data_IF_646226623968
#
_entry.id   IF_646226623968
#
_cell.length_a   1.000
_cell.length_b   1.000
_cell.length_c   1.000
_cell.angle_alpha   90.00
_cell.angle_beta   90.00
_cell.angle_gamma   90.00
#
_symmetry.space_group_name_H-M   'P 1'
#
loop_
_entity.id
_entity.type
_entity.pdbx_description
1 polymer ?
#
# COMPACT_ATOMS: atom_id res chain seq x y z
N UNK A 1 -15.73 1.10 -4.23
CA UNK A 1 -15.13 2.30 -4.09
C UNK A 1 -16.61 3.13 -4.46
N UNK A 2 -17.10 3.52 -5.85
CA UNK A 2 -18.47 4.00 -5.90
C UNK A 2 -19.96 3.14 -5.38
N UNK A 3 -19.74 2.02 -5.23
CA UNK A 3 -21.00 1.26 -4.38
C UNK A 3 -20.97 1.14 -2.94
N UNK A 4 -19.91 1.39 -2.53
CA UNK A 4 -19.51 0.46 -1.41
C UNK A 4 -19.80 2.30 -0.32
N UNK A 5 -20.59 2.54 0.51
CA UNK A 5 -20.82 3.86 0.90
C UNK A 5 -19.97 3.67 2.17
N UNK A 6 -19.36 2.68 3.17
CA UNK A 6 -18.30 3.06 4.47
C UNK A 6 -16.88 3.20 3.28
N UNK A 7 -16.55 2.89 2.19
CA UNK A 7 -15.34 3.21 1.05
C UNK A 7 -15.71 4.43 0.64
N UNK A 8 -16.23 4.74 0.30
CA UNK A 8 -16.90 6.25 -0.33
C UNK A 8 -16.88 7.61 0.52
N UNK A 9 -17.29 6.87 1.73
CA UNK A 9 -17.33 8.14 3.39
C UNK A 9 -15.91 8.28 3.55
N UNK A 10 -15.18 7.49 3.58
CA UNK A 10 -13.38 7.53 4.25
C UNK A 10 -12.68 7.69 3.24
N UNK A 11 -12.92 8.11 1.40
CA UNK A 11 -12.29 8.11 0.88
C UNK A 11 -11.41 9.65 1.03
N UNK A 12 -10.20 9.53 0.69
CA UNK A 12 -9.26 11.28 0.75
C UNK A 12 -8.90 10.83 -0.68
N UNK A 13 -8.37 12.09 -1.18
CA UNK A 13 -8.11 12.54 -2.37
C UNK A 13 -6.50 13.05 -2.12
N UNK A 14 -5.72 11.97 -2.09
CA UNK A 14 -4.01 12.80 -1.98
C UNK A 14 -3.43 13.14 -3.26
N UNK A 15 -3.58 14.84 -3.64
CA UNK A 15 -2.85 15.51 -4.78
C UNK A 15 -1.26 14.95 -4.67
N UNK A 16 -1.17 14.94 -5.60
CA UNK A 16 0.59 15.18 -6.37
C UNK A 16 1.06 16.45 -6.63
N UNK A 17 2.11 16.64 -7.10
CA UNK A 17 2.80 18.10 -6.78
C UNK A 17 1.95 18.97 -8.34
N UNK A 18 1.44 18.55 -9.09
CA UNK A 18 0.66 19.34 -9.79
C UNK A 18 -0.61 19.55 -10.09
N UNK A 19 -1.48 18.76 -8.60
CA UNK A 19 -3.01 18.80 -8.18
C UNK A 19 -3.89 17.80 -8.51
N UNK A 20 -3.44 16.62 -9.92
CA UNK A 20 -3.74 15.66 -9.80
C UNK A 20 -3.75 14.67 -8.69
N UNK A 21 -5.07 14.14 -8.42
CA UNK A 21 -6.20 13.23 -6.88
C UNK A 21 -5.87 12.26 -7.52
N UNK A 22 -4.97 10.98 -6.69
CA UNK A 22 -5.09 9.69 -6.32
C UNK A 22 -6.29 9.47 -5.29
N UNK A 23 -7.27 9.01 -5.24
CA UNK A 23 -8.49 8.38 -4.24
C UNK A 23 -7.85 7.55 -3.40
N UNK A 24 -7.72 7.74 -2.22
CA UNK A 24 -7.30 6.07 -1.58
C UNK A 24 -8.57 6.21 -0.51
N UNK A 25 -8.95 4.69 0.42
CA UNK A 25 -9.59 4.44 1.52
C UNK A 25 -8.79 3.66 2.35
N UNK A 26 -8.60 3.48 3.69
CA UNK A 26 -7.39 2.80 4.05
C UNK A 26 -7.98 2.13 5.83
N UNK A 27 -7.68 1.37 5.82
CA UNK A 27 -8.46 0.40 7.21
C UNK A 27 -7.66 -0.51 7.68
N UNK A 28 -6.94 -1.05 8.84
CA UNK A 28 -6.60 -0.86 9.63
C UNK A 28 -6.59 -2.65 10.01
N UNK A 29 -7.75 -2.93 9.93
CA UNK A 29 -9.36 -4.52 10.37
C UNK A 29 -9.02 -5.18 8.84
N UNK A 30 -9.05 -6.34 9.24
CA UNK A 30 -9.62 -7.50 8.16
C UNK A 30 -11.03 -7.53 8.64
N UNK A 31 -12.29 -6.55 8.26
CA UNK A 31 -13.02 -7.18 8.88
C UNK A 31 -14.27 -8.52 7.93
N UNK A 32 -15.16 -8.34 7.72
CA UNK A 32 -16.58 -9.28 6.61
C UNK A 32 -16.52 -9.00 5.55
N UNK A 33 -15.93 -8.07 4.88
CA UNK A 33 -16.82 -7.13 3.51
C UNK A 33 -15.71 -8.42 2.43
N UNK A 34 -15.89 -8.20 1.01
CA UNK A 34 -15.52 -9.03 0.11
C UNK A 34 -13.91 -8.34 0.41
N UNK A 35 -13.40 -7.73 0.42
CA UNK A 35 -11.73 -7.15 0.67
C UNK A 35 -11.36 -7.53 2.28
N UNK A 36 -11.76 -7.68 3.43
CA UNK A 36 -11.63 -8.51 4.38
C UNK A 36 -11.51 -10.04 4.04
N UNK A 37 -12.43 -10.81 3.01
CA UNK A 37 -12.33 -11.80 2.89
C UNK A 37 -11.05 -12.19 2.33
N UNK A 38 -11.16 -11.23 1.16
CA UNK A 38 -9.74 -10.92 0.29
C UNK A 38 -8.02 -11.32 1.15
N UNK A 39 -8.31 -10.80 2.50
CA UNK A 39 -7.51 -10.45 3.46
C UNK A 39 -7.02 -11.85 4.12
N UNK A 40 -7.89 -12.67 4.67
CA UNK A 40 -8.15 -13.57 5.04
C UNK A 40 -8.19 -14.75 4.59
N UNK A 41 -7.90 -15.11 2.92
CA UNK A 41 -8.29 -16.18 2.44
C UNK A 41 -6.98 -16.83 2.76
N UNK A 42 -6.54 -18.12 2.46
CA UNK A 42 -5.89 -19.16 2.57
C UNK A 42 -4.79 -18.92 1.45
N UNK A 43 -5.06 -18.37 0.32
CA UNK A 43 -3.53 -18.34 -0.89
C UNK A 43 -3.33 -16.95 -0.37
N UNK A 44 -3.60 -16.08 0.05
CA UNK A 44 -3.17 -14.78 0.28
C UNK A 44 -2.28 -15.01 1.98
N UNK A 45 -2.88 -15.61 2.75
CA UNK A 45 -2.24 -15.86 3.98
C UNK A 45 -0.78 -16.76 3.87
N UNK A 46 -0.95 -17.66 3.30
CA UNK A 46 -0.28 -18.96 3.11
C UNK A 46 1.13 -17.89 2.26
N UNK A 47 0.73 -17.05 0.92
CA UNK A 47 1.71 -16.23 -0.08
C UNK A 47 2.79 -15.90 1.00
N UNK A 48 1.55 -14.76 2.02
CA UNK A 48 2.68 -13.93 2.95
C UNK A 48 3.75 -14.50 4.23
N UNK A 49 2.98 -15.16 4.72
CA UNK A 49 3.46 -16.29 5.63
C UNK A 49 5.00 -17.01 5.28
N UNK A 50 4.65 -17.69 3.63
CA UNK A 50 5.55 -18.13 2.84
C UNK A 50 6.95 -17.11 2.49
N UNK A 51 6.73 -16.07 2.29
CA UNK A 51 7.43 -15.41 1.74
C UNK A 51 8.30 -14.34 3.27
N UNK A 52 7.44 -14.12 4.27
CA UNK A 52 8.00 -13.22 5.53
C UNK A 52 8.85 -14.51 6.22
N UNK A 53 8.57 -15.82 6.30
CA UNK A 53 9.55 -16.96 6.87
C UNK A 53 8.74 -17.30 8.66
N UNK A 54 7.35 -16.56 8.58
CA UNK A 54 6.97 -17.04 10.40
C UNK A 54 4.95 -16.62 9.71
N UNK A 55 4.37 -16.89 10.92
CA UNK A 55 3.28 -16.64 10.88
C UNK A 55 2.76 -14.61 10.89
N UNK A 56 1.62 -14.27 9.75
CA UNK A 56 1.54 -12.83 9.60
C UNK A 56 0.09 -12.64 10.49
N UNK A 57 -0.04 -11.17 10.57
CA UNK A 57 -0.92 -10.88 10.60
C UNK A 57 -1.41 -9.62 9.57
N UNK A 58 -3.13 -8.89 9.24
CA UNK A 58 -3.01 -8.37 8.63
C UNK A 58 -2.83 -6.67 9.64
N UNK A 59 -1.58 -6.07 8.41
CA UNK A 59 -1.47 -4.61 9.20
C UNK A 59 -2.07 -3.69 8.41
N UNK A 60 -3.26 -3.78 7.78
CA UNK A 60 -3.17 -2.60 6.85
C UNK A 60 -3.86 -2.68 5.51
N UNK A 61 -5.49 -2.63 5.15
CA UNK A 61 -5.63 -2.43 3.69
C UNK A 61 -5.84 -1.32 3.05
N UNK A 62 -5.30 -1.08 1.78
CA UNK A 62 -5.35 0.54 0.99
C UNK A 62 -6.59 -0.03 -0.15
N UNK A 63 -7.41 0.65 -0.46
CA UNK A 63 -8.00 1.01 -1.73
C UNK A 63 -7.66 2.19 -2.36
N UNK A 64 -6.75 1.96 -3.88
CA UNK A 64 -6.52 3.31 -4.62
C UNK A 64 -6.77 3.32 -5.98
N UNK A 65 -7.45 4.48 -6.33
CA UNK A 65 -7.95 5.10 -7.42
C UNK A 65 -7.52 5.86 -8.57
N UNK A 66 -7.01 5.64 -9.50
CA UNK A 66 -6.55 6.33 -10.32
C UNK A 66 -7.34 7.04 -11.31
N UNK A 67 -8.64 7.81 -11.49
CA UNK A 67 -9.23 8.35 -12.28
C UNK A 67 -9.01 8.50 -13.56
N UNK A 68 -9.44 8.05 -14.74
CA UNK A 68 -9.14 8.83 -15.93
C UNK A 68 -8.55 10.09 -16.24
N UNK A 69 -7.69 10.13 -16.75
CA UNK A 69 -6.97 11.89 -17.12
C UNK A 69 -6.90 12.80 -15.97
N UNK A 70 -6.91 12.02 -14.53
CA UNK A 70 -6.75 12.77 -13.50
C UNK A 70 -6.06 12.45 -12.08
N UNK A 71 -5.70 10.88 -12.61
CA UNK A 71 -4.77 9.97 -11.50
C UNK A 71 -3.90 10.65 -10.96
N UNK A 72 -3.52 10.69 -10.21
CA UNK A 72 -2.12 11.77 -10.15
C UNK A 72 -1.15 10.70 -9.11
N UNK A 73 0.45 11.32 -9.52
CA UNK A 73 1.40 10.56 -9.57
C UNK A 73 2.23 10.24 -7.82
N UNK A 74 2.47 9.16 -7.91
CA UNK A 74 3.34 9.14 -6.35
C UNK A 74 4.76 8.68 -7.10
N UNK A 75 5.76 9.25 -6.24
CA UNK A 75 7.45 9.46 -6.19
C UNK A 75 7.62 8.58 -5.53
N UNK A 76 8.82 8.19 -6.14
CA UNK A 76 9.62 6.94 -5.26
C UNK A 76 9.77 6.60 -3.69
N UNK A 77 9.31 6.01 -3.24
CA UNK A 77 9.02 5.36 -2.27
C UNK A 77 9.18 3.95 -1.37
N UNK A 78 9.17 3.79 -0.06
CA UNK A 78 9.40 2.54 0.18
C UNK A 78 7.55 2.80 1.07
N UNK A 79 6.99 1.33 1.27
CA UNK A 79 5.98 1.54 2.69
C UNK A 79 6.90 1.71 4.14
N UNK A 80 7.53 0.90 4.49
CA UNK A 80 8.29 0.82 5.19
C UNK A 80 9.35 2.37 5.98
N UNK A 81 8.97 2.73 5.38
CA UNK A 81 9.76 4.64 5.54
C UNK A 81 8.67 5.11 5.91
N UNK A 82 7.39 5.09 5.75
CA UNK A 82 5.86 5.16 6.15
C UNK A 82 5.77 4.13 7.99
N UNK A 83 6.04 2.93 7.74
CA UNK A 83 5.26 2.05 8.64
C UNK A 83 6.60 2.14 9.86
N UNK A 84 7.80 2.45 9.82
CA UNK A 84 9.32 2.85 10.56
C UNK A 84 8.33 3.58 11.68
N UNK A 85 7.40 4.93 11.74
CA UNK A 85 6.78 5.59 12.40
C UNK A 85 5.69 5.22 12.42
N UNK A 86 5.04 4.55 12.08
CA UNK A 86 3.84 3.84 12.38
C UNK A 86 4.00 2.79 13.90
N UNK A 87 5.39 2.87 14.08
CA UNK A 87 5.76 1.74 15.76
C UNK A 87 6.36 0.16 14.86
N UNK A 88 6.52 -0.13 13.79
CA UNK A 88 7.52 -0.77 12.86
C UNK A 88 8.42 -0.99 13.28
N UNK A 89 9.25 -2.26 14.33
CA UNK A 89 10.89 -2.07 14.19
C UNK A 89 11.38 -2.43 13.50
N UNK A 90 11.05 -3.82 12.63
CA UNK A 90 11.62 -4.37 11.76
C UNK A 90 10.87 -4.07 10.09
N UNK A 91 11.57 -4.02 9.07
CA UNK A 91 10.76 -4.19 7.54
C UNK A 91 10.36 -5.37 7.24
N UNK A 92 9.73 -6.47 8.17
CA UNK A 92 9.42 -8.09 8.14
C UNK A 92 7.93 -7.99 7.72
N UNK A 93 7.91 -7.10 6.55
CA UNK A 93 6.44 -6.61 5.79
C UNK A 93 6.38 -7.07 4.73
N UNK A 94 5.04 -7.13 3.88
CA UNK A 94 4.71 -7.07 2.71
C UNK A 94 3.80 -6.68 2.17
N UNK A 95 3.28 -6.08 0.59
CA UNK A 95 2.08 -5.59 0.74
C UNK A 95 2.19 -6.63 -0.89
N UNK A 96 0.43 -7.19 -1.10
CA UNK A 96 0.01 -7.88 -2.10
C UNK A 96 -0.58 -6.83 -2.67
N UNK A 97 -0.70 -6.70 -3.71
CA UNK A 97 -1.30 -5.34 -4.38
C UNK A 97 -2.35 -6.35 -5.80
N UNK A 98 -3.61 -6.26 -5.51
CA UNK A 98 -4.60 -6.65 -6.36
C UNK A 98 -5.32 -5.94 -7.43
N UNK A 99 -5.05 -6.19 -8.74
CA UNK A 99 -4.72 -5.25 -10.03
C UNK A 99 -6.63 -5.69 -10.05
N UNK A 100 -7.42 -4.44 -9.59
CA UNK A 100 -9.77 -4.52 -9.61
C UNK A 100 -9.30 -4.52 -11.45
N UNK A 101 -8.68 -3.14 -11.56
CA UNK A 101 -8.42 -3.13 -13.02
C UNK A 101 -7.41 -3.59 -13.61
N UNK A 102 -7.34 -3.31 -15.00
CA UNK A 102 -5.80 -3.76 -15.89
C UNK A 102 -5.27 -2.54 -15.25
N UNK A 103 -3.78 -2.78 -14.74
CA UNK A 103 -3.05 -1.58 -15.30
C UNK A 103 -1.63 -2.01 -15.69
N UNK A 104 -1.32 -0.84 -16.57
CA UNK A 104 -0.15 -0.76 -17.60
C UNK A 104 0.35 0.41 -17.43
N UNK A 105 1.09 0.74 -18.45
CA UNK A 105 2.41 2.11 -18.18
C UNK A 105 1.26 3.56 -18.71
N UNK A 106 0.10 3.22 -19.40
CA UNK A 106 -1.18 4.39 -20.00
C UNK A 106 -1.43 4.74 -18.54
N UNK A 107 -1.95 3.85 -18.20
CA UNK A 107 -3.40 4.02 -16.44
C UNK A 107 -2.30 4.39 -15.32
N UNK A 108 -0.87 4.50 -15.37
CA UNK A 108 0.05 4.54 -14.17
C UNK A 108 0.03 2.96 -13.33
N UNK A 109 0.41 1.80 -14.13
CA UNK A 109 1.17 1.14 -13.08
C UNK A 109 1.92 1.52 -11.88
N UNK A 110 2.48 0.73 -11.27
CA UNK A 110 3.57 0.62 -10.65
C UNK A 110 4.76 0.43 -11.43
N UNK A 111 5.97 1.09 -10.91
CA UNK A 111 7.16 0.77 -11.14
C UNK A 111 7.90 0.77 -10.38
N UNK A 112 9.23 -0.45 -10.31
CA UNK A 112 9.67 -0.83 -9.24
C UNK A 112 11.25 -0.73 -9.46
N UNK A 113 11.99 -0.37 -8.33
CA UNK A 113 13.54 -0.61 -8.98
C UNK A 113 13.90 -2.32 -8.10
N UNK A 114 14.50 -2.81 -9.47
CA UNK A 114 14.55 -4.23 -9.50
C UNK A 114 15.66 -4.82 -7.62
N UNK A 115 15.78 -5.40 -6.88
CA UNK A 115 16.39 -5.63 -6.04
C UNK A 115 16.26 -4.88 -5.25
N UNK A 116 16.08 -3.44 -4.87
CA UNK A 116 16.07 -2.30 -4.32
C UNK A 116 15.73 -2.68 -2.59
N UNK A 117 14.82 -3.97 -2.53
CA UNK A 117 14.49 -4.02 -1.03
C UNK A 117 15.54 -4.99 -0.54
N UNK A 118 16.77 -4.99 -1.16
CA UNK A 118 18.22 -5.29 -0.31
C UNK A 118 19.24 -4.30 -0.08
N UNK A 119 18.19 -3.08 -0.28
CA UNK A 119 19.01 -2.01 0.15
C UNK A 119 18.94 -1.09 1.67
N UNK A 120 18.40 -2.23 2.37
CA UNK A 120 17.36 -1.64 3.62
C UNK A 120 16.59 -0.74 3.48
N UNK A 121 15.85 0.41 4.46
CA UNK A 121 15.54 1.64 4.31
C UNK A 121 15.83 2.50 3.65
N UNK A 122 15.89 3.33 3.01
CA UNK A 122 16.18 4.62 2.19
C UNK A 122 15.28 6.02 3.43
N UNK A 123 16.25 6.87 3.82
CA UNK A 123 15.10 7.91 4.32
C UNK A 123 14.50 8.25 3.63
N UNK A 124 13.48 8.57 4.22
CA UNK A 124 12.46 9.87 3.62
C UNK A 124 12.17 11.09 4.00
N UNK A 125 12.57 12.11 2.73
CA UNK A 125 12.08 13.41 3.59
C UNK A 125 11.03 14.47 2.78
N UNK A 126 10.85 14.76 3.41
CA UNK A 126 9.20 16.18 2.84
C UNK A 126 9.71 16.05 1.59
N UNK A 127 8.53 16.00 0.95
CA UNK A 127 8.54 16.17 -0.98
C UNK A 127 7.14 18.05 -0.81
N UNK A 128 5.84 17.61 0.09
CA UNK A 128 5.07 18.48 0.65
C UNK A 128 4.66 18.45 1.93
N UNK A 129 4.00 19.35 2.40
CA UNK A 129 3.53 19.40 3.66
C UNK A 129 2.46 18.38 4.05
N UNK A 130 1.87 17.41 3.14
CA UNK A 130 1.39 16.04 2.84
C UNK A 130 2.08 14.98 1.77
N UNK A 131 3.11 14.78 1.50
CA UNK A 131 3.71 14.08 0.91
C UNK A 131 5.39 13.95 1.04
N UNK A 132 5.75 12.51 1.50
CA UNK A 132 6.88 12.38 1.45
C UNK A 132 7.68 11.41 0.06
N UNK A 133 8.93 11.66 -0.29
CA UNK A 133 9.77 10.58 -0.82
C UNK A 133 10.93 10.33 -0.30
N UNK A 134 11.29 8.84 -0.95
CA UNK A 134 12.72 8.56 -1.02
C UNK A 134 13.51 9.85 -1.41
N UNK A 135 14.88 9.73 -0.37
CA UNK A 135 16.09 10.71 -0.56
C UNK A 135 16.40 10.94 -1.91
N UNK A 136 16.00 12.24 -2.62
CA UNK A 136 16.41 12.38 -4.08
C UNK A 136 17.96 12.23 -4.66
N UNK A 137 19.22 12.55 -3.68
CA UNK A 137 20.18 12.34 -3.65
C UNK A 137 20.11 10.94 -3.60
N UNK A 138 20.12 9.48 -3.11
CA UNK A 138 20.08 8.27 -2.92
C UNK A 138 19.35 7.36 -4.61
N UNK A 139 18.43 8.29 -4.55
CA UNK A 139 17.54 7.56 -5.60
C UNK A 139 18.28 7.71 -6.99
N UNK A 140 18.77 9.64 -7.08
CA UNK A 140 19.79 9.21 -8.73
C UNK A 140 20.89 8.11 -8.90
N UNK A 141 21.61 7.73 -7.25
CA UNK A 141 23.03 6.29 -7.89
C UNK A 141 21.88 5.05 -8.03
N UNK A 142 20.56 4.82 -6.99
CA UNK A 142 20.57 3.66 -7.63
C UNK A 142 19.50 3.37 -8.74
N UNK A 143 18.97 4.39 -8.98
CA UNK A 143 18.14 4.18 -10.43
C UNK A 143 19.52 4.23 -11.57
N UNK A 144 20.42 4.77 -11.38
CA UNK A 144 21.53 4.58 -12.20
C UNK A 144 22.25 3.42 -12.25
N UNK A 145 21.58 2.47 -11.00
CA UNK A 145 22.76 1.53 -10.72
C UNK A 145 21.83 -0.08 -10.75
N UNK A 146 20.22 0.11 -10.80
CA UNK A 146 19.23 -0.80 -10.50
C UNK A 146 18.47 -0.87 -12.33
N UNK A 147 18.00 -1.90 -12.38
CA UNK A 147 16.81 -1.57 -13.10
C UNK A 147 15.60 -1.52 -12.46
N UNK A 148 14.49 -0.58 -13.44
CA UNK A 148 13.70 -0.40 -13.07
C UNK A 148 12.77 -1.11 -14.25
N UNK A 149 11.73 -1.85 -13.23
CA UNK A 149 10.43 -2.69 -14.01
C UNK A 149 8.65 -2.03 -13.60
N UNK A 150 7.86 -2.68 -14.51
CA UNK A 150 7.27 -1.82 -14.51
C UNK A 150 6.10 -3.22 -14.87
N UNK A 151 5.20 -4.31 -14.46
CA UNK A 151 4.81 -5.12 -14.94
C UNK A 151 3.43 -4.79 -15.20
N UNK A 152 2.95 -5.32 -16.26
CA UNK A 152 1.45 -4.99 -16.53
C UNK A 152 0.92 -6.31 -15.74
N UNK A 153 -1.01 -5.78 -15.30
CA UNK A 153 -1.12 -6.60 -14.57
C UNK A 153 -2.63 -6.90 -15.26
N UNK A 154 -3.52 -7.93 -15.35
CA UNK A 154 -4.91 -7.84 -15.27
C UNK A 154 -5.57 -8.37 -14.19
N UNK A 155 -6.88 -7.85 -14.45
CA UNK A 155 -7.83 -7.69 -13.30
C UNK A 155 -7.68 -9.34 -12.35
N UNK A 156 -7.52 -9.08 -11.01
CA UNK A 156 -7.31 -10.38 -10.12
C UNK A 156 -5.65 -10.43 -10.14
N UNK A 157 -4.99 -10.05 -10.81
CA UNK A 157 -3.32 -10.36 -10.79
C UNK A 157 -2.93 -9.85 -9.47
N UNK A 158 -1.78 -10.57 -8.95
CA UNK A 158 -1.51 -9.99 -7.78
C UNK A 158 0.04 -9.68 -7.78
N UNK A 159 0.62 -8.50 -7.54
CA UNK A 159 2.04 -8.28 -7.52
C UNK A 159 2.03 -7.99 -6.09
N UNK A 160 3.13 -9.06 -5.31
CA UNK A 160 3.78 -9.03 -4.12
C UNK A 160 5.10 -8.43 -4.73
N UNK A 161 5.24 -7.40 -3.01
CA UNK A 161 6.22 -6.92 -3.10
C UNK A 161 6.93 -6.44 -1.30
N UNK A 162 8.02 -5.92 -1.12
CA UNK A 162 8.49 -6.46 0.24
C UNK A 162 8.66 -5.07 0.58
N UNK A 163 8.45 -4.42 2.17
CA UNK A 163 8.07 -3.29 2.69
C UNK A 163 9.26 -2.06 2.08
N UNK A 164 10.13 -2.58 1.76
CA UNK A 164 11.44 -1.85 1.56
C UNK A 164 11.46 -1.81 -0.20
N UNK A 165 10.79 -2.00 -0.93
CA UNK A 165 10.60 -1.81 -2.06
C UNK A 165 10.38 -0.94 -2.57
N UNK A 166 11.39 -0.28 -3.61
CA UNK A 166 11.62 0.84 -3.77
C UNK A 166 10.41 1.25 -5.11
N UNK A 167 9.40 2.02 -5.13
CA UNK A 167 8.07 1.81 -5.97
C UNK A 167 7.80 3.39 -6.20
N UNK A 168 7.04 3.50 -7.51
CA UNK A 168 6.56 4.70 -7.67
C UNK A 168 5.21 4.32 -8.60
N UNK A 169 4.19 5.34 -8.68
CA UNK A 169 3.52 5.21 -9.75
C UNK A 169 2.96 6.82 -10.97
N UNK A 170 3.25 6.51 -12.04
CA UNK A 170 2.96 7.74 -12.65
C UNK A 170 1.71 8.19 -12.70
N UNK A 171 1.13 9.78 -13.03
CA UNK A 171 -0.30 9.96 -13.67
C UNK A 171 -1.00 9.04 -14.45
N UNK A 172 -2.09 8.88 -14.21
CA UNK A 172 -3.43 8.37 -15.56
C UNK A 172 -3.51 9.43 -16.77
N UNK A 173 -3.01 9.18 -17.40
CA UNK A 173 -3.58 10.09 -18.44
C UNK A 173 -4.38 9.62 -19.30
N UNK A 174 -4.74 8.24 -19.21
CA UNK A 174 -5.35 7.64 -20.50
C UNK A 174 -6.94 7.59 -19.95
N UNK A 175 -7.54 6.90 -20.80
CA UNK A 175 -9.02 7.06 -20.55
C UNK A 175 -10.08 5.95 -19.66
N UNK A 176 -8.99 5.06 -19.35
CA UNK A 176 -8.95 3.82 -18.53
C UNK A 176 -8.99 4.01 -16.80
N UNK A 177 -9.80 3.84 -16.19
CA UNK A 177 -9.68 3.66 -14.56
C UNK A 177 -8.15 2.38 -14.34
N UNK A 178 -7.80 2.82 -13.25
CA UNK A 178 -6.78 1.73 -12.35
C UNK A 178 -6.92 1.78 -11.25
N UNK A 179 -7.88 0.86 -10.80
CA UNK A 179 -8.43 0.89 -9.37
C UNK A 179 -7.36 -0.68 -8.76
N UNK A 180 -6.99 -0.60 -7.11
CA UNK A 180 -6.40 -1.75 -6.78
C UNK A 180 -6.36 -1.59 -5.40
N UNK A 181 -6.84 -2.86 -5.06
CA UNK A 181 -6.61 -3.11 -3.45
C UNK A 181 -5.11 -3.51 -3.20
N UNK A 182 -4.49 -3.38 -2.02
CA UNK A 182 -3.45 -3.47 -1.66
C UNK A 182 -3.83 -3.99 -0.21
N UNK A 183 -3.52 -5.04 0.44
CA UNK A 183 -3.26 -5.79 1.73
C UNK A 183 -1.70 -5.82 2.40
N UNK A 184 -1.52 -5.03 3.32
CA UNK A 184 -0.35 -5.76 3.41
C UNK A 184 -0.45 -6.51 5.21
N UNK A 185 0.91 -7.12 5.38
CA UNK A 185 1.23 -8.10 6.03
C UNK A 185 2.43 -7.71 6.81
N UNK A 186 2.43 -7.79 8.04
CA UNK A 186 3.22 -8.21 9.00
C UNK A 186 3.38 -9.46 9.65
N UNK A 187 4.92 -9.32 10.41
CA UNK A 187 5.15 -10.90 10.93
C UNK A 187 4.41 -10.52 12.70
N UNK A 188 4.45 -11.54 13.14
CA UNK A 188 3.73 -11.30 14.01
C UNK A 188 4.57 -11.40 15.40
N UNK A 189 5.94 -11.47 15.40
CA UNK A 189 7.23 -11.44 15.94
C UNK A 189 7.87 -9.94 15.29
N UNK A 190 6.69 -8.76 14.91
CA UNK A 190 7.42 -7.20 14.38
C UNK A 190 5.99 -6.63 14.53
N UNK A 191 5.17 -6.95 15.68
CA UNK A 191 3.89 -6.36 16.26
C UNK A 191 4.38 -4.39 16.54
N UNK A 192 3.52 -4.16 15.85
CA UNK A 192 3.84 -2.66 15.98
C UNK A 192 3.53 -1.90 17.43
N UNK A 193 4.62 -1.09 17.86
CA UNK A 193 4.69 -0.53 19.16
C UNK A 193 3.70 0.39 19.70
N UNK A 194 2.92 1.11 19.05
CA UNK A 194 2.01 2.22 19.02
C UNK A 194 0.84 1.27 19.10
N UNK A 195 0.27 1.25 20.29
CA UNK A 195 -1.44 1.24 20.61
C UNK A 195 -2.44 1.89 20.21
N UNK A 196 -2.57 2.79 19.65
CA UNK A 196 -3.42 3.84 19.21
C UNK A 196 -4.12 3.94 17.67
N UNK A 197 -3.63 2.73 16.36
CA UNK A 197 -3.76 3.62 15.07
C UNK A 197 -4.15 1.87 14.97
N UNK A 198 -5.06 0.85 15.78
CA UNK A 198 -5.12 -0.71 15.59
C UNK A 198 -4.52 -1.14 14.62
N UNK A 199 -3.25 -1.12 14.29
CA UNK A 199 -1.73 -2.00 13.42
C UNK A 199 -1.58 -2.66 14.49
N UNK A 200 -2.23 -2.33 15.87
CA UNK A 200 -1.06 -3.99 16.53
C UNK A 200 -1.83 -5.21 16.00
N UNK A 201 -1.16 -6.64 16.56
CA UNK A 201 -1.44 -7.60 16.16
C UNK A 201 -2.77 -8.14 16.73
N UNK A 202 -3.80 -8.92 15.56
CA UNK A 202 -5.05 -9.45 16.26
C UNK A 202 -5.04 -10.66 15.31
N UNK A 203 -5.20 -12.05 15.98
CA UNK A 203 -5.52 -13.20 15.14
C UNK A 203 -6.38 -13.37 13.37
N UNK A 204 -5.47 -13.44 13.07
CA UNK A 204 -6.23 -13.26 11.29
C UNK A 204 -7.22 -14.78 11.32
N UNK A 205 -8.23 -14.66 11.39
CA UNK A 205 -9.73 -15.43 11.27
C UNK A 205 -9.36 -15.52 9.66
N UNK A 206 -8.52 -17.08 9.44
CA UNK A 206 -8.54 -17.28 8.28
C UNK A 206 -9.65 -18.33 7.84
N UNK A 207 -9.79 -17.74 5.96
CA UNK A 207 -10.61 -18.46 5.68
C UNK A 207 -10.58 -18.97 4.29
N UNK A 208 -11.27 -20.44 4.03
CA UNK A 208 -11.42 -20.61 2.57
C UNK A 208 -11.14 -19.79 1.38
N UNK A 209 -10.35 -20.20 0.31
CA UNK A 209 -10.20 -19.89 -1.08
C UNK A 209 -11.75 -19.00 -1.50
N UNK A 210 -12.68 -19.95 -1.63
CA UNK A 210 -13.88 -19.37 -2.09
C UNK A 210 -14.81 -18.94 -1.01
N UNK A 211 -14.61 -18.61 0.29
CA UNK A 211 -15.02 -17.20 0.84
C UNK A 211 -15.18 -15.53 -0.15
N UNK A 212 -13.99 -15.56 -0.68
CA UNK A 212 -14.28 -14.45 -1.08
C UNK A 212 -15.21 -13.97 -2.60
N UNK A 213 -15.55 -15.39 -3.04
CA UNK A 213 -16.94 -15.56 -4.35
C UNK A 213 -18.17 -15.80 -3.56
N UNK A 214 -18.27 -16.58 -2.15
CA UNK A 214 -19.27 -16.51 -1.63
C UNK A 214 -19.86 -15.18 -0.97
N UNK A 215 -18.65 -13.93 -0.54
CA UNK A 215 -18.93 -13.29 0.19
C UNK A 215 -19.68 -12.11 -0.96
N UNK A 216 -19.71 -12.57 -1.80
CA UNK A 216 -19.97 -11.39 -2.82
C UNK A 216 -19.95 -9.93 -2.85
N UNK A 217 -20.68 -9.28 -3.52
CA UNK A 217 -20.71 -8.03 -2.91
C UNK A 217 -21.09 -7.29 -1.78
N UNK A 218 -20.28 -8.26 -0.47
CA UNK A 218 -20.53 -7.64 0.71
C UNK A 218 -19.52 -6.44 1.04
N UNK A 219 -20.21 -5.56 1.43
CA UNK A 219 -19.38 -4.42 1.48
C UNK A 219 -19.01 -3.98 2.66
N UNK A 220 -17.87 -2.97 3.20
CA UNK A 220 -17.91 -2.33 4.60
C UNK A 220 -18.67 -2.56 5.63
N UNK A 221 -18.46 -2.44 7.04
CA UNK A 221 -19.20 -2.09 7.72
C UNK A 221 -18.15 -0.76 8.63
N UNK A 222 -18.60 -0.12 8.83
CA UNK A 222 -17.39 1.00 9.34
C UNK A 222 -17.11 0.55 11.13
N UNK A 223 -17.67 -0.03 11.76
CA UNK A 223 -17.33 -0.70 12.70
C UNK A 223 -16.44 -2.04 12.94
N UNK A 224 -16.30 -2.63 11.38
CA UNK A 224 -15.27 -4.07 11.13
C UNK A 224 -13.96 -3.67 10.84
N UNK A 225 -13.92 -2.53 10.00
CA UNK A 225 -12.30 -2.34 9.13
C UNK A 225 -11.39 -1.49 9.61
N UNK A 226 -12.46 -0.45 10.29
CA UNK A 226 -11.44 0.33 10.98
C UNK A 226 -10.50 1.79 9.96
N UNK A 227 -11.18 2.67 9.88
CA UNK A 227 -11.18 3.41 8.85
C UNK A 227 -9.99 4.32 9.20
N UNK A 228 -9.10 4.62 8.66
CA UNK A 228 -8.00 6.25 9.16
C UNK A 228 -8.67 6.87 8.62
N UNK A 229 -8.97 8.20 9.76
CA UNK A 229 -9.59 9.66 9.14
C UNK A 229 -8.25 10.32 8.41
N UNK A 230 -7.25 9.95 8.42
CA UNK A 230 -6.00 11.11 7.90
C UNK A 230 -4.98 10.56 7.33
N UNK A 231 -4.51 10.32 6.26
CA UNK A 231 -2.99 10.10 5.64
C UNK A 231 -2.17 10.52 7.04
N UNK A 232 -1.31 9.72 7.64
CA UNK A 232 -0.06 9.98 8.11
C UNK A 232 1.51 10.13 8.04
N UNK A 233 1.57 11.28 7.65
CA UNK A 233 2.83 11.98 6.91
C UNK A 233 3.95 12.03 8.37
N UNK A 234 5.18 11.40 8.17
CA UNK A 234 6.18 11.60 9.10
C UNK A 234 6.36 12.75 9.21
N UNK A 235 6.33 13.47 10.61
CA UNK A 235 7.49 15.09 9.98
C UNK A 235 8.78 14.40 10.49
N UNK A 236 9.31 14.08 9.53
CA UNK A 236 10.56 13.92 8.77
C UNK A 236 11.40 15.41 8.98
N UNK A 237 12.14 15.89 10.27
CA UNK A 237 12.59 16.89 10.49
C UNK A 237 13.65 16.56 9.41
N UNK A 238 14.42 17.66 8.48
CA UNK A 238 15.30 17.70 7.54
C UNK A 238 16.61 17.73 8.64
N UNK A 239 17.55 16.57 9.01
CA UNK A 239 18.98 16.61 9.32
C UNK A 239 19.35 17.97 9.68
N UNK A 240 20.36 18.29 10.85
CA UNK A 240 20.72 19.43 10.89
C UNK A 240 21.41 19.42 9.54
N UNK A 241 21.33 20.50 8.76
CA UNK A 241 22.14 20.89 7.54
C UNK A 241 23.79 21.13 8.03
N UNK A 242 24.31 20.94 6.96
CA UNK A 242 25.53 21.05 6.93
C UNK A 242 26.29 22.63 7.43
N UNK A 243 27.00 22.99 8.52
CA UNK A 243 28.06 23.73 8.60
C UNK A 243 29.08 23.10 8.26
#
# INVERSE_FOLDING_TARGET
MEEDPAIAAHSLIRPDQEGFGTRISLWNRAGDSVYGMAARCDRMVDTATTLIGEEVYHFQSKLTAKEPRAGGAWEWHQDYGYWYYNGCLRPDMLSCMIALDRADRDNGCLQLVKGSHKLGRIDHVPLTDKQNEADPERMKHILAAHETVAPALEPGDVLVFHSNMLHRSDKNLSDNRRWTLIICYNAITNDALVAGDDRSFVPLGRVGDEAVKQAGLKFSSQDQEHFTKQSYVPNVAAGPGNG
#
